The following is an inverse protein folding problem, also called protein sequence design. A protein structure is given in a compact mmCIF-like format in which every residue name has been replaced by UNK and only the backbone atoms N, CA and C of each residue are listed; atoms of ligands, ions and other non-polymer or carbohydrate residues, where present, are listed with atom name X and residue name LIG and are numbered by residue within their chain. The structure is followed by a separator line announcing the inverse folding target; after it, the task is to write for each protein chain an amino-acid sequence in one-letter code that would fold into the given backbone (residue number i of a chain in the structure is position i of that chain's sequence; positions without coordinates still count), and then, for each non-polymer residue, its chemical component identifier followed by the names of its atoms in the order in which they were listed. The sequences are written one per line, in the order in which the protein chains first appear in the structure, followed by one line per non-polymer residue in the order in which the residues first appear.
data_IF_425008257133
#
_entry.id   IF_425008257133
#
_cell.length_a   1.000
_cell.length_b   1.000
_cell.length_c   1.000
_cell.angle_alpha   90.00
_cell.angle_beta   90.00
_cell.angle_gamma   90.00
#
_symmetry.space_group_name_H-M   'P 1'
#
loop_
_entity.id
_entity.type
_entity.pdbx_description
1 polymer ?
#
# COMPACT_ATOMS: atom_id res chain seq x y z
N UNK A 1 32.89 -8.13 0.06
CA UNK A 1 32.34 -7.64 1.33
C UNK A 1 31.95 -6.14 1.79
N UNK A 2 32.88 -5.84 2.00
CA UNK A 2 32.86 -4.33 2.57
C UNK A 2 32.70 -3.27 2.13
N UNK A 3 32.89 -3.40 0.71
CA UNK A 3 32.32 -2.21 -0.55
C UNK A 3 30.91 -2.54 -0.82
N UNK A 4 30.42 -3.58 -0.86
CA UNK A 4 29.26 -3.74 -1.15
C UNK A 4 28.12 -3.25 -0.07
N UNK A 5 28.12 -3.50 1.20
CA UNK A 5 27.56 -3.43 2.55
C UNK A 5 27.74 -1.49 2.38
N UNK A 6 28.74 -0.99 2.22
CA UNK A 6 28.88 0.44 1.93
C UNK A 6 28.13 0.95 1.09
N UNK A 7 27.84 0.56 -0.05
CA UNK A 7 27.16 1.05 -1.37
C UNK A 7 25.99 0.67 -0.92
N UNK A 8 25.44 -0.33 -0.22
CA UNK A 8 24.05 -0.41 -0.13
C UNK A 8 23.56 0.01 1.20
N UNK A 9 24.26 0.60 2.14
CA UNK A 9 23.63 1.41 2.79
C UNK A 9 23.79 2.91 2.27
N UNK A 10 24.79 3.32 1.06
CA UNK A 10 24.25 4.66 0.60
C UNK A 10 23.03 4.47 -0.16
N UNK A 11 22.82 3.60 -0.94
CA UNK A 11 21.63 3.07 -1.56
C UNK A 11 20.71 3.67 -0.66
N UNK A 12 20.23 2.89 0.43
CA UNK A 12 19.22 2.82 1.43
C UNK A 12 18.93 4.44 2.04
N UNK A 13 20.46 5.03 2.25
CA UNK A 13 20.14 6.69 2.45
C UNK A 13 19.60 7.72 1.65
N UNK A 14 19.93 7.46 0.35
CA UNK A 14 19.37 8.04 -1.05
C UNK A 14 17.92 7.64 -0.91
N UNK A 15 17.51 6.73 -1.16
CA UNK A 15 15.94 6.13 -1.25
C UNK A 15 15.14 6.54 0.11
N UNK A 16 15.70 6.93 1.41
CA UNK A 16 14.93 7.89 2.54
C UNK A 16 14.61 9.04 2.05
N UNK A 17 16.54 9.43 2.05
CA UNK A 17 16.10 10.95 1.31
C UNK A 17 15.41 11.40 0.30
N UNK A 18 14.88 10.59 -0.48
CA UNK A 18 14.08 10.37 -1.71
C UNK A 18 12.79 10.66 -1.37
N UNK A 19 12.46 9.49 -0.50
CA UNK A 19 11.00 9.49 -0.17
C UNK A 19 10.63 10.60 0.59
N UNK A 20 11.47 11.49 1.52
CA UNK A 20 11.19 12.27 1.82
C UNK A 20 10.81 13.36 1.38
N UNK A 21 11.74 14.02 0.24
CA UNK A 21 11.43 14.92 -0.30
C UNK A 21 9.96 15.12 -1.43
N UNK A 22 9.81 13.76 -1.99
CA UNK A 22 8.84 13.00 -2.90
C UNK A 22 7.36 13.60 -1.66
N UNK A 23 7.35 13.24 -0.52
CA UNK A 23 6.01 13.11 0.49
C UNK A 23 6.38 14.78 0.56
N UNK A 24 7.21 15.35 0.65
CA UNK A 24 7.22 17.08 1.26
C UNK A 24 7.12 18.05 -0.39
N UNK A 25 7.17 17.88 -1.51
CA UNK A 25 7.05 19.02 -2.79
C UNK A 25 6.69 17.53 -3.68
N UNK A 26 5.76 16.17 -4.06
CA UNK A 26 5.62 15.56 -4.89
C UNK A 26 6.49 15.44 -6.07
N UNK A 27 6.44 14.49 -6.84
CA UNK A 27 7.01 14.27 -7.87
C UNK A 27 7.41 15.23 -8.93
N UNK A 28 6.82 15.75 -9.15
CA UNK A 28 6.66 16.77 -10.28
C UNK A 28 7.72 18.14 -9.72
N UNK A 29 7.27 18.55 -8.47
CA UNK A 29 8.00 19.73 -7.61
C UNK A 29 9.48 19.39 -7.67
N UNK A 30 10.13 18.36 -7.10
CA UNK A 30 11.29 17.38 -6.75
C UNK A 30 12.46 17.35 -7.30
N UNK A 31 13.52 17.54 -7.61
CA UNK A 31 14.63 17.34 -8.01
C UNK A 31 16.29 17.06 -7.48
N UNK A 32 17.05 15.96 -8.24
CA UNK A 32 17.92 15.47 -7.39
C UNK A 32 18.70 16.26 -7.18
N UNK A 33 18.82 17.41 -7.10
CA UNK A 33 19.18 18.81 -6.07
C UNK A 33 19.47 18.26 -4.65
N UNK A 34 17.70 18.70 -4.98
CA UNK A 34 17.03 18.57 -3.07
C UNK A 34 17.34 17.47 -2.84
N UNK A 35 17.31 16.20 -3.16
CA UNK A 35 17.25 14.90 -2.74
C UNK A 35 18.72 14.67 -2.30
N UNK A 36 19.64 14.90 -2.79
CA UNK A 36 21.17 15.18 -3.19
C UNK A 36 21.29 15.62 -1.22
N UNK A 37 20.81 16.92 -1.41
CA UNK A 37 20.65 17.90 0.05
C UNK A 37 20.03 17.49 1.17
N UNK A 38 19.14 16.66 1.00
CA UNK A 38 18.12 16.11 1.67
C UNK A 38 18.91 14.41 2.95
N UNK A 39 19.31 14.12 1.83
CA UNK A 39 20.32 13.03 2.09
C UNK A 39 21.56 12.94 2.27
N UNK A 40 21.96 13.82 2.52
CA UNK A 40 23.53 14.31 3.06
C UNK A 40 24.79 13.18 1.97
N UNK A 41 24.28 12.71 0.81
CA UNK A 41 24.74 11.75 0.23
C UNK A 41 25.84 12.79 -0.87
N UNK A 42 26.67 12.60 -1.22
CA UNK A 42 27.07 13.37 -2.28
C UNK A 42 26.96 12.90 -3.91
N UNK A 43 26.48 13.98 -4.50
CA UNK A 43 26.11 13.85 -6.28
C UNK A 43 26.72 13.06 -6.77
N UNK A 44 28.23 12.29 -6.90
CA UNK A 44 28.77 11.20 -7.07
C UNK A 44 28.37 9.98 -6.77
N UNK A 45 27.77 9.43 -5.58
CA UNK A 45 26.93 8.82 -4.98
C UNK A 45 25.85 8.72 -5.47
N UNK A 46 25.11 9.51 -5.47
CA UNK A 46 23.62 9.87 -5.88
C UNK A 46 23.71 8.78 -7.94
N UNK A 47 24.36 9.34 -8.75
CA UNK A 47 24.59 9.21 -10.06
C UNK A 47 24.68 7.77 -10.60
N UNK A 48 25.68 6.87 -8.71
CA UNK A 48 26.13 5.46 -8.83
C UNK A 48 25.28 4.57 -9.07
N UNK A 49 24.27 5.25 -8.09
CA UNK A 49 22.78 4.24 -7.98
C UNK A 49 21.80 4.52 -8.50
N UNK A 50 21.06 5.92 -9.14
CA UNK A 50 20.42 6.27 -9.77
C UNK A 50 20.78 7.17 -11.06
N UNK A 51 20.95 6.89 -12.14
CA UNK A 51 20.51 7.84 -13.41
C UNK A 51 19.90 8.78 -13.50
N UNK A 52 18.36 8.91 -12.81
CA UNK A 52 17.04 9.64 -13.29
C UNK A 52 16.44 9.84 -11.89
N UNK A 53 15.97 10.91 -12.01
CA UNK A 53 15.13 11.12 -11.16
C UNK A 53 13.86 10.28 -11.09
N UNK A 54 13.27 9.47 -12.34
CA UNK A 54 12.01 8.52 -12.63
C UNK A 54 13.05 7.42 -11.47
N UNK A 55 14.26 6.60 -12.17
CA UNK A 55 14.87 6.12 -11.89
C UNK A 55 14.64 5.44 -9.98
N UNK A 56 14.82 6.63 -9.76
CA UNK A 56 14.92 6.88 -8.30
C UNK A 56 13.38 7.05 -7.39
N UNK A 57 12.82 7.53 -8.14
CA UNK A 57 11.14 7.29 -8.31
C UNK A 57 10.13 5.88 -8.04
N UNK A 58 11.11 5.09 -9.05
CA UNK A 58 10.68 4.14 -9.46
C UNK A 58 11.32 2.81 -8.01
N UNK A 59 12.51 3.10 -7.71
CA UNK A 59 12.91 2.25 -6.70
C UNK A 59 11.99 3.13 -5.08
N UNK A 60 11.74 4.01 -5.33
CA UNK A 60 10.82 4.13 -3.77
C UNK A 60 9.87 3.51 -3.83
N UNK A 61 9.20 3.10 -5.40
CA UNK A 61 7.92 2.79 -5.16
C UNK A 61 7.98 1.22 -5.14
N UNK A 62 9.23 0.06 -5.52
CA UNK A 62 9.61 -0.74 -5.38
C UNK A 62 9.29 -1.32 -3.65
N UNK A 63 10.98 -0.11 -3.32
CA UNK A 63 11.00 -0.48 -1.68
C UNK A 63 9.67 -0.72 -1.00
N UNK A 64 8.90 0.98 -1.31
CA UNK A 64 7.25 0.71 -0.21
C UNK A 64 7.02 -0.20 -0.77
N UNK A 65 6.80 -0.99 -1.84
CA UNK A 65 5.81 -2.37 -2.13
C UNK A 65 6.26 -3.29 -1.09
N UNK A 66 7.39 -3.82 -1.20
CA UNK A 66 8.67 -4.37 -0.83
C UNK A 66 8.20 -4.83 0.75
N UNK A 67 7.76 -3.45 1.35
CA UNK A 67 7.95 -3.10 2.74
C UNK A 67 6.29 -3.94 3.14
N UNK A 68 5.18 -3.14 2.51
CA UNK A 68 4.23 -3.10 2.24
C UNK A 68 3.56 -4.90 2.37
N UNK A 69 4.23 -5.35 1.16
CA UNK A 69 4.29 -6.81 0.91
C UNK A 69 4.63 -7.71 1.92
N UNK A 70 5.87 -7.75 2.82
CA UNK A 70 6.19 -8.26 3.55
C UNK A 70 5.56 -8.01 4.82
N UNK A 71 4.53 -6.93 5.36
CA UNK A 71 4.01 -6.75 6.22
C UNK A 71 2.51 -7.73 6.18
N UNK A 72 1.90 -8.07 4.70
CA UNK A 72 0.92 -8.81 4.07
C UNK A 72 1.09 -9.79 4.13
N UNK A 73 2.26 -10.70 4.30
CA UNK A 73 2.98 -12.13 4.15
C UNK A 73 2.24 -13.02 4.84
N UNK A 74 1.89 -12.25 6.00
CA UNK A 74 0.74 -13.39 7.23
C UNK A 74 -0.38 -13.34 7.12
N UNK A 75 -0.60 -12.91 5.90
CA UNK A 75 -2.30 -13.43 5.14
C UNK A 75 -2.29 -14.02 4.17
N UNK A 76 -0.88 -14.66 3.30
CA UNK A 76 -0.71 -15.07 2.18
C UNK A 76 -0.54 -16.89 2.65
N UNK A 77 -0.24 -17.20 3.94
CA UNK A 77 0.25 -18.45 4.29
C UNK A 77 -0.84 -19.98 4.06
N UNK A 78 -2.36 -19.41 4.24
CA UNK A 78 -3.61 -19.60 3.51
C UNK A 78 -3.93 -20.57 5.05
N UNK A 79 -3.73 -20.00 6.13
CA UNK A 79 -4.12 -20.24 7.39
C UNK A 79 -5.42 -19.22 8.02
N UNK A 80 -5.70 -17.99 6.93
CA UNK A 80 -6.87 -16.91 7.76
C UNK A 80 -7.36 -17.24 6.50
N UNK A 81 -8.87 -17.11 7.14
CA UNK A 81 -9.50 -17.15 5.73
C UNK A 81 -9.51 -15.62 4.50
N UNK A 82 -9.71 -16.05 3.75
CA UNK A 82 -9.42 -15.31 2.70
C UNK A 82 -10.46 -13.87 2.66
N UNK A 83 -11.29 -13.60 3.16
CA UNK A 83 -12.51 -12.49 3.67
C UNK A 83 -11.21 -12.02 4.81
N UNK A 84 -11.48 -12.49 6.06
CA UNK A 84 -10.64 -11.68 6.94
C UNK A 84 -9.51 -11.52 6.40
N UNK A 85 -8.47 -11.99 5.79
CA UNK A 85 -7.37 -11.74 5.05
C UNK A 85 -7.33 -10.23 4.16
N UNK A 86 -8.73 -9.99 3.47
CA UNK A 86 -8.51 -8.79 2.95
C UNK A 86 -9.27 -7.24 3.69
N UNK A 87 -9.78 -8.12 4.89
CA UNK A 87 -10.00 -7.03 5.72
C UNK A 87 -8.73 -6.93 6.20
N UNK A 88 -8.16 -8.18 6.85
CA UNK A 88 -6.56 -7.85 7.80
C UNK A 88 -6.08 -6.97 6.55
N UNK A 89 -5.46 -6.87 5.68
CA UNK A 89 -4.58 -5.94 4.42
C UNK A 89 -5.22 -4.48 4.69
N UNK A 90 -6.45 -4.55 4.54
CA UNK A 90 -7.43 -3.10 4.33
C UNK A 90 -6.83 -2.05 5.10
N UNK A 91 -6.74 -3.08 6.83
CA UNK A 91 -6.15 -2.14 7.75
C UNK A 91 -4.36 -2.18 7.98
N UNK A 92 -3.84 -2.95 7.29
CA UNK A 92 -2.12 -2.56 7.27
C UNK A 92 -1.84 -1.92 6.58
N UNK A 93 -2.76 -1.75 5.51
CA UNK A 93 -2.25 -0.84 4.06
C UNK A 93 -2.68 0.58 4.63
N UNK A 94 -3.82 0.82 5.47
CA UNK A 94 -4.17 2.06 6.07
C UNK A 94 -3.06 2.68 7.27
N UNK A 95 -2.97 2.00 7.82
CA UNK A 95 -1.75 1.99 9.19
C UNK A 95 -0.21 2.35 8.84
N UNK A 96 0.50 1.57 7.58
CA UNK A 96 1.87 1.96 7.05
C UNK A 96 1.42 3.40 6.24
N UNK A 97 0.45 3.36 5.45
CA UNK A 97 0.48 4.93 4.73
C UNK A 97 0.38 5.72 5.69
N UNK A 98 0.99 5.66 7.25
CA UNK A 98 0.57 6.98 7.56
C UNK A 98 1.88 6.50 8.79
N UNK A 99 2.45 5.02 9.07
CA UNK A 99 3.43 4.91 10.07
C UNK A 99 4.65 5.11 9.19
N UNK A 100 4.77 4.39 7.95
CA UNK A 100 5.90 4.32 6.97
C UNK A 100 5.98 5.27 5.83
N UNK A 101 6.87 6.35 6.05
CA UNK A 101 7.70 7.11 4.85
C UNK A 101 7.23 6.72 3.79
N UNK A 102 7.99 5.47 3.72
CA UNK A 102 8.33 4.29 2.61
C UNK A 102 7.19 4.25 1.64
N UNK A 103 6.43 3.55 2.49
CA UNK A 103 5.04 3.04 1.66
C UNK A 103 4.08 4.37 1.93
N UNK A 104 3.99 5.67 2.79
CA UNK A 104 3.46 6.75 1.92
C UNK A 104 4.05 7.72 1.05
N UNK A 105 5.00 7.25 0.63
CA UNK A 105 6.04 8.19 -0.75
C UNK A 105 5.48 7.52 -1.91
N UNK A 106 6.18 5.70 -1.15
CA UNK A 106 5.36 5.05 -2.67
C UNK A 106 3.62 4.96 -2.75
N UNK A 107 2.72 5.03 -2.25
CA UNK A 107 1.24 5.47 -2.19
C UNK A 107 1.47 6.75 -3.30
N UNK A 108 1.77 8.08 -2.47
CA UNK A 108 1.76 9.22 -3.02
C UNK A 108 2.25 9.08 -4.69
N UNK A 109 3.60 8.60 -4.98
CA UNK A 109 4.22 8.35 -6.22
C UNK A 109 3.11 7.49 -7.06
N UNK A 110 2.91 6.57 -6.98
CA UNK A 110 1.80 5.35 -7.85
C UNK A 110 0.56 6.46 -8.20
N UNK A 111 0.00 7.12 -7.13
CA UNK A 111 -1.22 8.51 -7.68
C UNK A 111 -0.35 9.47 -8.95
N UNK A 112 0.72 9.43 -8.67
CA UNK A 112 1.16 11.09 -9.39
C UNK A 112 1.71 10.61 -10.59
N UNK A 113 2.50 9.73 -11.03
CA UNK A 113 3.41 9.34 -12.20
C UNK A 113 2.52 7.68 -12.57
N UNK A 114 1.80 6.80 -11.97
CA UNK A 114 1.09 5.63 -12.45
C UNK A 114 2.32 4.58 -12.60
N UNK A 115 2.15 3.76 -13.98
CA UNK A 115 3.00 3.39 -14.83
C UNK A 115 3.72 4.06 -15.65
N UNK A 116 4.67 4.94 -15.57
CA UNK A 116 5.15 5.54 -16.30
C UNK A 116 5.99 4.76 -16.93
N UNK A 117 6.05 4.80 -18.40
CA UNK A 117 6.78 4.52 -19.54
C UNK A 117 8.25 3.68 -19.09
N UNK A 118 8.16 2.49 -18.63
CA UNK A 118 9.24 1.29 -18.25
C UNK A 118 9.90 0.96 -16.99
N UNK A 119 7.88 0.60 -16.12
CA UNK A 119 8.17 -0.35 -15.29
C UNK A 119 8.27 -1.51 -15.33
N UNK A 120 8.41 -2.65 -14.76
CA UNK A 120 8.10 -3.97 -15.16
C UNK A 120 6.82 -4.64 -14.75
N UNK A 121 6.28 -3.26 -14.40
CA UNK A 121 4.52 -3.95 -14.32
C UNK A 121 4.05 -2.75 -12.97
N UNK A 122 2.29 -2.29 -13.28
CA UNK A 122 1.94 -1.43 -12.36
C UNK A 122 1.43 -2.13 -10.56
N UNK A 123 2.24 -1.37 -9.85
CA UNK A 123 1.67 -1.84 -8.58
C UNK A 123 0.19 -2.00 -8.12
N UNK A 124 -0.68 -1.36 -8.97
CA UNK A 124 -1.78 -1.41 -8.33
C UNK A 124 -2.29 -2.46 -9.23
N UNK A 125 -1.90 -2.93 -10.33
CA UNK A 125 -2.18 -3.74 -11.23
C UNK A 125 -1.70 -5.22 -10.40
N UNK A 126 -0.82 -5.24 -9.81
CA UNK A 126 -0.70 -6.75 -8.96
C UNK A 126 -1.22 -6.79 -8.01
N UNK A 127 -1.78 -5.52 -6.92
CA UNK A 127 -2.90 -5.53 -6.30
C UNK A 127 -4.05 -6.11 -6.45
N UNK A 128 -4.66 -5.78 -7.47
CA UNK A 128 -5.69 -5.83 -8.33
C UNK A 128 -5.89 -7.02 -8.54
N UNK A 129 -5.06 -7.95 -8.72
CA UNK A 129 -5.07 -9.26 -8.73
C UNK A 129 -4.74 -9.98 -7.90
N UNK A 130 -4.20 -9.69 -6.73
CA UNK A 130 -3.87 -10.40 -5.18
C UNK A 130 -5.17 -9.89 -4.67
N UNK A 131 -6.35 -9.70 -4.93
CA UNK A 131 -7.27 -8.90 -3.97
C UNK A 131 -8.51 -10.00 -4.94
N UNK A 132 -8.35 -10.29 -6.46
CA UNK A 132 -9.42 -11.14 -7.10
C UNK A 132 -8.99 -12.05 -6.44
N UNK A 133 -7.75 -12.87 -6.81
CA UNK A 133 -7.85 -14.33 -5.56
C UNK A 133 -7.97 -14.46 -4.34
N UNK A 134 -8.08 -13.23 -3.57
CA UNK A 134 -8.50 -13.42 -2.33
C UNK A 134 -10.55 -13.09 -2.25
N UNK A 135 -11.23 -12.61 -3.43
CA UNK A 135 -12.63 -13.10 -3.16
C UNK A 135 -12.65 -14.12 -3.58
N UNK A 136 -11.88 -14.65 -4.99
CA UNK A 136 -12.05 -16.11 -5.54
C UNK A 136 -12.16 -17.29 -4.72
N UNK A 137 -11.18 -17.31 -3.67
CA UNK A 137 -10.95 -17.83 -2.05
C UNK A 137 -11.94 -17.84 -1.31
N UNK A 138 -12.95 -16.59 -1.51
CA UNK A 138 -13.35 -16.22 -0.14
C UNK A 138 -14.90 -17.16 -0.34
N UNK A 139 -15.21 -16.91 -1.84
CA UNK A 139 -16.59 -17.14 -2.90
C UNK A 139 -16.30 -18.90 -2.23
N UNK A 140 -14.98 -19.47 -3.06
CA UNK A 140 -14.68 -21.00 -2.78
C UNK A 140 -14.98 -21.32 -1.02
N UNK A 141 -14.78 -20.09 0.04
CA UNK A 141 -14.80 -20.95 1.33
C UNK A 141 -16.52 -20.40 1.76
N UNK A 142 -17.11 -20.13 0.92
CA UNK A 142 -18.76 -19.65 1.15
C UNK A 142 -19.21 -18.35 2.31
N UNK A 143 -18.18 -17.72 2.18
CA UNK A 143 -17.78 -16.41 2.72
C UNK A 143 -18.34 -15.19 2.18
N UNK A 144 -18.25 -14.90 0.63
CA UNK A 144 -18.72 -14.64 -0.44
C UNK A 144 -19.70 -15.16 -1.16
N UNK A 145 -21.09 -14.78 -1.29
CA UNK A 145 -22.18 -14.76 -2.14
C UNK A 145 -21.52 -15.50 -3.24
N UNK A 146 -21.98 -17.05 -3.68
CA UNK A 146 -21.52 -17.84 -4.96
C UNK A 146 -21.42 -17.08 -6.03
N UNK A 147 -23.10 -15.92 -6.62
CA UNK A 147 -23.19 -15.26 -7.64
C UNK A 147 -22.30 -13.89 -7.75
N UNK A 148 -21.26 -14.05 -6.73
CA UNK A 148 -20.35 -12.73 -6.92
C UNK A 148 -19.38 -12.84 -8.14
N UNK A 149 -18.84 -11.91 -9.02
CA UNK A 149 -18.08 -11.82 -9.70
C UNK A 149 -16.26 -11.63 -9.05
N UNK A 150 -15.36 -12.53 -8.76
CA UNK A 150 -14.10 -12.42 -8.01
C UNK A 150 -13.51 -11.07 -8.67
N UNK A 151 -13.57 -10.91 -9.54
CA UNK A 151 -12.46 -9.96 -9.81
C UNK A 151 -13.06 -8.30 -10.16
N UNK A 152 -14.62 -8.27 -10.29
CA UNK A 152 -15.37 -7.22 -9.93
C UNK A 152 -15.22 -6.83 -7.84
N UNK A 153 -14.78 -7.71 -7.46
CA UNK A 153 -15.05 -7.87 -5.82
C UNK A 153 -13.54 -7.00 -5.63
N UNK A 154 -13.04 -7.54 -6.36
CA UNK A 154 -11.34 -7.46 -6.06
C UNK A 154 -10.90 -6.13 -6.29
N UNK A 155 -11.71 -5.47 -7.52
CA UNK A 155 -11.38 -3.88 -7.77
C UNK A 155 -11.91 -3.07 -7.03
N UNK A 156 -13.46 -3.42 -6.78
CA UNK A 156 -14.12 -3.04 -5.39
C UNK A 156 -13.48 -2.70 -4.59
N UNK A 157 -12.83 -3.11 -3.74
CA UNK A 157 -11.63 -3.40 -3.05
C UNK A 157 -10.62 -2.45 -3.26
N UNK A 158 -9.96 -2.94 -3.86
CA UNK A 158 -8.36 -1.93 -4.53
C UNK A 158 -9.36 -0.46 -4.04
N UNK A 159 -10.01 -0.05 -5.36
CA UNK A 159 -10.92 1.36 -5.46
C UNK A 159 -10.79 1.83 -4.19
N UNK A 160 -11.89 1.42 -3.60
CA UNK A 160 -12.50 1.66 -1.66
C UNK A 160 -11.31 2.19 -1.11
N UNK A 161 -10.10 0.94 -1.07
CA UNK A 161 -9.37 1.31 -0.25
C UNK A 161 -8.20 2.61 -0.66
N UNK A 162 -7.84 2.76 -2.29
CA UNK A 162 -7.56 4.25 -2.85
C UNK A 162 -8.32 5.06 -1.97
N UNK A 163 -9.45 5.16 -2.64
CA UNK A 163 -10.10 6.32 -2.48
C UNK A 163 -10.50 6.58 -0.49
N UNK A 164 -10.18 5.91 0.05
CA UNK A 164 -10.14 6.36 1.24
C UNK A 164 -8.98 7.17 1.17
N UNK A 165 -7.69 6.57 1.50
CA UNK A 165 -6.13 6.66 1.92
C UNK A 165 -6.20 8.26 0.76
N UNK A 166 -6.61 8.60 -0.35
CA UNK A 166 -6.31 9.66 -0.83
C UNK A 166 -7.23 11.04 -0.23
N UNK A 167 -8.54 10.18 -0.05
CA UNK A 167 -9.23 11.53 0.85
C UNK A 167 -9.01 11.72 2.10
N UNK A 168 -8.63 10.72 3.18
CA UNK A 168 -8.14 11.24 4.07
C UNK A 168 -6.55 12.04 4.01
N UNK A 169 -5.87 11.64 2.95
CA UNK A 169 -4.85 12.83 2.93
C UNK A 169 -5.08 14.15 2.47
N UNK A 170 -6.02 14.18 1.60
CA UNK A 170 -6.71 15.51 1.07
C UNK A 170 -7.51 16.24 1.85
N UNK A 171 -7.86 15.55 2.90
CA UNK A 171 -8.63 16.32 4.08
C UNK A 171 -7.61 16.57 5.24
N UNK A 172 -6.42 16.18 5.12
CA UNK A 172 -5.44 15.84 6.54
C UNK A 172 -6.32 15.58 7.90
N UNK A 173 -6.96 14.04 7.26
CA UNK A 173 -7.59 13.73 8.15
C UNK A 173 -7.01 12.24 8.45
N UNK A 174 -5.62 11.76 8.25
CA UNK A 174 -5.00 10.78 8.43
C UNK A 174 -5.30 9.71 9.76
N UNK A 175 -5.86 10.57 10.61
CA UNK A 175 -6.05 9.72 11.91
C UNK A 175 -6.96 9.18 11.84
N UNK A 176 -8.07 9.33 11.28
CA UNK A 176 -9.72 9.16 11.22
C UNK A 176 -9.59 7.99 10.04
N UNK A 177 -8.77 7.18 9.57
CA UNK A 177 -8.35 6.30 8.44
C UNK A 177 -9.15 4.76 9.55
N UNK A 178 -8.44 4.40 10.45
CA UNK A 178 -8.73 3.20 11.10
C UNK A 178 -10.63 3.04 11.27
N UNK A 179 -11.24 4.65 11.66
CA UNK A 179 -12.50 4.42 11.78
C UNK A 179 -13.57 4.36 10.53
N UNK A 180 -12.67 5.34 9.39
CA UNK A 180 -13.06 5.40 8.08
C UNK A 180 -13.41 3.65 7.60
N UNK A 181 -11.92 2.83 7.86
CA UNK A 181 -12.04 1.57 6.96
C UNK A 181 -12.90 0.81 7.64
N UNK A 182 -13.40 1.29 9.15
CA UNK A 182 -14.25 0.23 10.02
C UNK A 182 -15.98 0.10 9.11
N UNK A 183 -15.84 2.09 8.72
CA UNK A 183 -17.54 1.92 8.14
C UNK A 183 -17.67 1.69 6.91
N UNK A 184 -16.33 1.57 6.03
CA UNK A 184 -16.64 0.73 4.91
C UNK A 184 -16.77 -0.48 5.23
N UNK A 185 -16.32 -1.23 5.81
CA UNK A 185 -16.85 -2.72 6.14
C UNK A 185 -18.15 -2.70 6.44
N UNK A 186 -18.32 -2.29 7.41
CA UNK A 186 -19.80 -2.11 7.62
C UNK A 186 -20.76 -2.25 6.83
N UNK A 187 -20.53 -0.83 5.99
CA UNK A 187 -21.55 -0.90 4.40
C UNK A 187 -21.35 -1.97 3.36
N UNK A 188 -20.27 -2.41 3.28
CA UNK A 188 -19.44 -2.83 2.06
C UNK A 188 -20.06 -4.78 2.47
N UNK A 189 -19.80 -5.18 3.50
CA UNK A 189 -20.32 -6.88 4.27
C UNK A 189 -21.76 -6.85 3.42
N UNK A 190 -22.55 -6.24 3.68
CA UNK A 190 -23.93 -6.60 3.70
C UNK A 190 -24.65 -7.16 2.09
N UNK A 191 -23.18 -6.24 1.55
CA UNK A 191 -23.45 -6.95 -0.14
C UNK A 191 -22.59 -8.20 -0.80
N UNK A 192 -21.87 -8.29 0.16
CA UNK A 192 -20.67 -9.80 -0.26
C UNK A 192 -20.79 -10.76 0.72
N UNK A 193 -21.45 -10.56 1.70
CA UNK A 193 -21.56 -12.27 3.06
C UNK A 193 -23.02 -12.58 2.79
N UNK A 194 -23.05 -13.34 3.13
CA UNK A 194 -24.61 -14.71 3.38
C UNK A 194 -25.01 -14.10 5.00
N UNK A 195 -26.47 -13.35 5.07
CA UNK A 195 -26.87 -12.83 6.18
C UNK A 195 -26.29 -13.69 7.36
N UNK A 196 -26.14 -14.75 7.68
CA UNK A 196 -26.15 -15.71 8.48
C UNK A 196 -24.40 -15.45 9.09
N UNK A 197 -23.83 -14.98 8.28
CA UNK A 197 -21.84 -14.52 8.34
C UNK A 197 -21.94 -12.94 8.80
N UNK A 198 -22.87 -11.96 8.77
CA UNK A 198 -23.15 -10.48 8.62
C UNK A 198 -22.50 -10.12 9.89
N UNK A 199 -23.35 -10.49 11.03
CA UNK A 199 -22.24 -10.38 12.08
C UNK A 199 -21.07 -10.77 12.48
N UNK A 200 -20.37 -11.82 12.36
CA UNK A 200 -19.24 -12.12 12.64
C UNK A 200 -18.31 -11.57 11.84
N UNK A 201 -18.22 -10.59 10.47
CA UNK A 201 -17.39 -10.44 9.62
C UNK A 201 -17.39 -8.48 10.12
N UNK A 202 -18.88 -8.02 10.72
CA UNK A 202 -18.71 -6.77 11.10
C UNK A 202 -17.84 -6.73 12.38
N UNK A 203 -17.97 -7.64 13.63
CA UNK A 203 -17.52 -7.54 14.62
C UNK A 203 -15.68 -8.10 14.58
N UNK A 204 -15.09 -8.91 13.53
CA UNK A 204 -14.14 -9.16 13.18
C UNK A 204 -13.37 -7.47 12.41
N UNK A 205 -14.50 -7.04 11.67
CA UNK A 205 -13.56 -5.67 10.88
C UNK A 205 -13.70 -4.83 11.96
N UNK A 206 -14.49 -4.33 13.13
CA UNK A 206 -14.42 -3.65 14.37
C UNK A 206 -13.28 -3.93 15.22
N UNK A 207 -13.22 -5.26 15.85
CA UNK A 207 -11.58 -5.58 16.85
C UNK A 207 -10.51 -4.94 15.79
N UNK A 208 -10.59 -5.12 14.35
CA UNK A 208 -9.60 -4.45 13.70
C UNK A 208 -8.74 -2.90 14.22
N UNK A 209 -10.04 -2.08 14.16
CA UNK A 209 -10.47 -0.99 14.41
C UNK A 209 -9.03 -0.91 16.16
N UNK A 210 -9.77 -1.79 16.97
CA UNK A 210 -9.03 -1.16 18.55
C UNK A 210 -7.20 -2.03 18.27
N UNK A 211 -6.95 -2.82 17.45
CA UNK A 211 -5.65 -2.76 16.80
C UNK A 211 -4.81 -1.91 16.54
N UNK A 212 -5.48 -0.87 15.41
CA UNK A 212 -4.78 -0.21 14.64
C UNK A 212 -5.46 1.71 15.10
N UNK A 213 -5.78 1.78 15.84
CA UNK A 213 -6.29 3.18 16.65
C UNK A 213 -5.37 3.82 16.92
N UNK A 214 -5.54 5.07 17.76
CA UNK A 214 -4.56 5.70 18.48
C UNK A 214 -4.50 4.84 20.09
#
# INVERSE_FOLDING_TARGET
MVRQARAEITRDTVLAGAANVFLRLGYANASLSEIISQSQVTKGALYFHFGSKEELARAVIDEGNARLSTACMQFNDGRIPALEAAIGISYIVVDLSVTDPMVSAMLRLSHQIGDYRGTEGNVMAGWSVAFDKLAAKAIAQGDIDPSSDPSTIGSLVLEILTGVHMVAVATSTTEELPSRMERLWYYLLPALVPTNKLDYFREFAARRVIRFGP
#
